data_IF_107691327300
#
_entry.id   IF_107691327300
#
_cell.length_a   1.000
_cell.length_b   1.000
_cell.length_c   1.000
_cell.angle_alpha   90.00
_cell.angle_beta   90.00
_cell.angle_gamma   90.00
#
_symmetry.space_group_name_H-M   'P 1'
#
loop_
_entity.id
_entity.type
_entity.pdbx_description
1 polymer ?
#
# COMPACT_ATOMS: atom_id res chain seq x y z
N UNK A 1 32.67 -13.67 -1.38
CA UNK A 1 32.53 -12.33 -0.88
C UNK A 1 31.42 -12.67 -0.33
N UNK A 2 31.61 -12.42 1.53
CA UNK A 2 31.14 -12.59 2.82
C UNK A 2 30.07 -11.56 2.07
N UNK A 3 28.58 -12.20 2.56
CA UNK A 3 27.46 -10.71 2.10
C UNK A 3 27.66 -9.88 3.57
N UNK A 4 27.30 -8.41 3.23
CA UNK A 4 27.27 -7.39 4.22
C UNK A 4 26.14 -7.52 5.05
N UNK A 5 25.40 -8.09 4.38
CA UNK A 5 24.05 -8.63 5.14
C UNK A 5 23.95 -9.95 5.99
N UNK A 6 25.04 -10.21 6.06
CA UNK A 6 25.07 -11.47 6.58
C UNK A 6 25.56 -11.11 8.52
N UNK A 7 24.43 -11.55 8.86
CA UNK A 7 24.83 -11.42 10.57
C UNK A 7 25.53 -12.75 11.07
N UNK A 8 26.73 -12.59 11.42
CA UNK A 8 27.37 -13.61 11.99
C UNK A 8 26.81 -13.99 13.51
N UNK A 9 26.53 -15.24 14.20
CA UNK A 9 26.57 -15.52 15.53
C UNK A 9 27.41 -16.90 15.71
N UNK A 10 28.43 -16.30 16.97
CA UNK A 10 29.54 -17.09 16.93
C UNK A 10 28.94 -17.73 17.70
N UNK A 11 28.87 -19.09 17.79
CA UNK A 11 28.35 -20.36 18.53
C UNK A 11 29.40 -21.06 19.40
N UNK A 12 30.46 -20.86 18.73
CA UNK A 12 32.19 -21.68 18.92
C UNK A 12 32.38 -21.42 20.16
N UNK A 13 32.19 -22.82 21.07
CA UNK A 13 32.58 -23.12 22.71
C UNK A 13 31.14 -22.77 23.32
N UNK A 14 30.25 -22.58 22.49
CA UNK A 14 29.12 -22.41 23.42
C UNK A 14 27.75 -24.03 23.27
N UNK A 15 27.09 -23.88 24.46
CA UNK A 15 26.22 -25.06 24.18
C UNK A 15 25.02 -25.01 23.52
N UNK A 16 24.74 -26.42 23.34
CA UNK A 16 23.58 -26.25 22.53
C UNK A 16 21.86 -25.63 23.00
N UNK A 17 22.13 -25.42 24.21
CA UNK A 17 20.99 -24.33 25.13
C UNK A 17 21.46 -22.86 24.97
N UNK A 18 22.68 -22.60 24.46
CA UNK A 18 23.34 -21.27 24.87
C UNK A 18 23.05 -20.65 23.12
N UNK A 19 23.49 -21.76 22.28
CA UNK A 19 22.92 -21.71 21.06
C UNK A 19 21.17 -21.39 20.91
N UNK A 20 20.55 -22.53 21.10
CA UNK A 20 18.80 -21.91 20.60
C UNK A 20 18.50 -20.84 21.35
N UNK A 21 19.12 -20.16 22.81
CA UNK A 21 18.92 -18.95 23.56
C UNK A 21 19.32 -17.63 22.93
N UNK A 22 20.40 -17.69 22.14
CA UNK A 22 20.79 -16.92 21.21
C UNK A 22 19.93 -16.27 19.63
N UNK A 23 19.33 -17.65 19.33
CA UNK A 23 18.49 -18.02 17.93
C UNK A 23 16.97 -17.02 18.70
N UNK A 24 16.56 -17.54 19.36
CA UNK A 24 15.40 -17.32 19.84
C UNK A 24 15.53 -15.69 20.06
N UNK A 25 16.22 -15.28 20.93
CA UNK A 25 16.33 -13.90 21.24
C UNK A 25 16.38 -13.17 19.58
N UNK A 26 17.46 -13.60 18.72
CA UNK A 26 17.00 -12.86 17.23
C UNK A 26 15.90 -12.87 16.62
N UNK A 27 15.49 -14.35 16.69
CA UNK A 27 14.05 -14.25 15.73
C UNK A 27 12.65 -13.60 16.70
N UNK A 28 13.34 -13.74 18.07
CA UNK A 28 12.13 -12.64 18.65
C UNK A 28 11.96 -11.05 18.77
N UNK A 29 13.06 -10.64 18.44
CA UNK A 29 13.15 -9.35 18.36
C UNK A 29 13.27 -8.52 16.62
N UNK A 30 13.57 -9.44 15.91
CA UNK A 30 13.50 -9.00 14.32
C UNK A 30 14.06 -9.86 13.48
N UNK A 31 14.63 -11.15 13.27
CA UNK A 31 14.80 -12.06 12.35
C UNK A 31 14.13 -13.16 12.57
N UNK A 32 12.68 -12.61 12.28
CA UNK A 32 11.43 -13.87 11.73
C UNK A 32 10.76 -13.64 10.47
N UNK A 33 11.56 -12.98 9.84
CA UNK A 33 10.67 -13.02 8.28
C UNK A 33 11.69 -13.76 7.60
N UNK A 34 10.49 -14.53 6.43
CA UNK A 34 11.55 -15.14 5.27
C UNK A 34 10.58 -14.82 3.91
N UNK A 35 11.67 -15.11 3.04
CA UNK A 35 11.15 -14.77 1.56
C UNK A 35 9.85 -15.25 0.98
N UNK A 36 9.07 -16.51 1.45
CA UNK A 36 7.60 -16.48 1.31
C UNK A 36 6.68 -15.25 1.69
N UNK A 37 6.89 -15.20 2.70
CA UNK A 37 6.02 -13.81 3.49
C UNK A 37 6.31 -12.58 2.89
N UNK A 38 8.12 -11.95 2.90
CA UNK A 38 8.08 -11.21 1.63
C UNK A 38 7.69 -11.12 0.34
N UNK A 39 7.56 -12.33 -0.21
CA UNK A 39 6.85 -12.58 -1.38
C UNK A 39 5.28 -12.72 -1.88
N UNK A 40 4.52 -12.87 -0.68
CA UNK A 40 2.93 -13.05 -0.21
C UNK A 40 3.17 -11.55 0.11
N UNK A 41 3.54 -10.66 0.81
CA UNK A 41 3.52 -8.87 1.31
C UNK A 41 3.34 -8.43 -0.34
N UNK A 42 4.51 -7.87 -0.82
CA UNK A 42 4.56 -7.66 -2.05
C UNK A 42 3.66 -8.12 -2.85
N UNK A 43 3.09 -9.41 -2.88
CA UNK A 43 2.62 -10.04 -4.39
C UNK A 43 3.71 -10.25 -5.34
N UNK A 44 4.74 -10.39 -5.41
CA UNK A 44 5.65 -11.11 -6.74
C UNK A 44 5.82 -13.01 -6.19
N UNK A 45 6.82 -13.29 -6.71
CA UNK A 45 7.09 -14.62 -7.01
C UNK A 45 8.23 -14.68 -5.63
N UNK A 46 8.37 -16.23 -5.22
CA UNK A 46 9.84 -16.07 -4.28
C UNK A 46 10.79 -15.76 -5.46
N UNK A 47 11.08 -16.00 -6.57
CA UNK A 47 12.59 -16.30 -7.41
C UNK A 47 12.46 -14.65 -7.64
N UNK A 48 11.87 -13.80 -7.63
CA UNK A 48 12.08 -12.45 -7.39
C UNK A 48 12.53 -11.65 -6.11
N UNK A 49 12.15 -12.31 -5.34
CA UNK A 49 12.28 -11.51 -3.94
C UNK A 49 13.85 -12.10 -3.90
N UNK A 50 14.03 -13.38 -3.94
CA UNK A 50 15.28 -14.08 -3.39
C UNK A 50 16.73 -13.68 -4.88
N UNK A 51 16.62 -13.11 -5.62
CA UNK A 51 17.20 -12.23 -6.68
C UNK A 51 17.37 -10.53 -6.15
N UNK A 52 16.06 -10.25 -6.52
CA UNK A 52 16.08 -8.50 -6.31
C UNK A 52 16.26 -8.03 -5.15
N UNK A 53 15.78 -8.58 -3.44
CA UNK A 53 15.56 -7.87 -2.67
C UNK A 53 16.07 -8.39 -1.87
N UNK A 54 16.05 -9.91 -1.39
CA UNK A 54 16.62 -10.65 -0.15
C UNK A 54 18.06 -10.57 -0.11
N UNK A 55 18.94 -10.10 -1.23
CA UNK A 55 20.39 -9.91 -1.19
C UNK A 55 20.65 -8.58 0.03
N UNK A 56 19.83 -7.90 0.16
CA UNK A 56 19.63 -6.48 0.47
C UNK A 56 19.09 -5.97 1.71
N UNK A 57 18.91 -7.23 2.23
CA UNK A 57 18.10 -7.21 3.69
C UNK A 57 18.84 -8.27 4.53
N UNK A 58 19.40 -7.93 5.83
CA UNK A 58 19.94 -8.08 6.99
C UNK A 58 19.57 -9.68 7.22
N UNK A 59 20.51 -10.94 7.04
CA UNK A 59 19.73 -12.16 7.71
C UNK A 59 20.58 -12.82 8.63
N UNK A 60 19.93 -13.77 9.48
CA UNK A 60 21.20 -15.08 9.85
C UNK A 60 20.45 -16.04 9.09
N UNK A 61 21.51 -17.04 9.35
CA UNK A 61 21.55 -18.67 8.55
C UNK A 61 21.15 -19.55 9.87
N UNK A 62 20.06 -20.36 9.57
CA UNK A 62 20.28 -21.19 10.66
C UNK A 62 20.73 -22.80 9.86
N UNK A 63 21.79 -23.23 10.54
CA UNK A 63 22.71 -23.90 10.23
C UNK A 63 21.95 -25.28 10.94
N UNK A 64 22.76 -26.82 10.89
CA UNK A 64 22.68 -27.98 11.09
C UNK A 64 22.61 -27.85 12.56
N UNK A 65 23.80 -27.11 13.23
CA UNK A 65 24.39 -27.25 15.07
C UNK A 65 22.45 -26.18 15.36
N UNK A 66 22.76 -24.94 14.66
CA UNK A 66 21.64 -23.99 15.31
C UNK A 66 20.03 -24.84 15.12
N UNK A 67 19.69 -25.49 14.10
CA UNK A 67 18.23 -26.18 14.04
C UNK A 67 18.30 -27.21 15.05
N UNK A 68 19.68 -28.05 15.73
CA UNK A 68 19.38 -29.12 16.31
C UNK A 68 19.24 -28.61 17.84
N UNK A 69 19.66 -27.19 17.92
CA UNK A 69 19.68 -26.24 19.28
C UNK A 69 17.74 -26.21 19.76
N UNK A 70 18.14 -25.30 18.17
CA UNK A 70 16.28 -24.63 18.45
C UNK A 70 15.43 -25.97 18.67
N UNK A 71 15.19 -26.93 17.91
CA UNK A 71 14.49 -28.32 17.76
C UNK A 71 14.55 -28.75 19.21
N UNK A 72 15.56 -28.68 19.99
CA UNK A 72 16.37 -29.42 21.70
C UNK A 72 15.14 -28.55 22.24
N UNK A 73 15.73 -26.98 22.27
CA UNK A 73 15.62 -26.28 23.78
C UNK A 73 14.35 -25.01 23.15
N UNK A 74 14.15 -24.95 22.38
CA UNK A 74 12.83 -24.30 21.60
C UNK A 74 11.49 -24.73 21.32
N UNK A 75 11.20 -25.85 22.11
CA UNK A 75 9.78 -26.27 21.34
C UNK A 75 8.38 -25.67 22.17
N UNK A 76 8.39 -24.17 23.33
CA UNK A 76 8.12 -24.03 23.69
C UNK A 76 7.61 -22.91 23.01
N UNK A 77 8.62 -22.55 22.11
CA UNK A 77 8.53 -21.21 21.14
C UNK A 77 7.37 -20.93 20.29
N UNK A 78 6.85 -19.58 20.04
CA UNK A 78 5.55 -18.94 19.07
C UNK A 78 5.84 -19.49 17.11
N UNK A 79 7.68 -19.68 17.70
CA UNK A 79 7.97 -19.55 16.06
C UNK A 79 8.86 -20.92 15.51
N UNK A 80 8.14 -21.89 16.51
CA UNK A 80 8.76 -23.23 16.09
C UNK A 80 8.59 -23.50 14.49
N UNK A 81 7.97 -22.49 13.75
CA UNK A 81 7.95 -23.23 12.31
C UNK A 81 8.65 -22.30 11.63
N UNK A 82 10.02 -21.58 12.05
CA UNK A 82 10.85 -20.85 11.98
C UNK A 82 12.34 -22.02 11.48
N UNK A 83 12.28 -23.14 12.20
CA UNK A 83 12.94 -23.47 12.66
C UNK A 83 13.94 -24.50 11.72
N UNK A 84 12.49 -24.44 10.59
CA UNK A 84 12.94 -25.56 9.52
C UNK A 84 13.49 -24.78 8.45
N UNK A 85 13.51 -23.27 8.61
CA UNK A 85 13.84 -22.26 7.21
C UNK A 85 15.34 -21.81 7.63
N UNK A 86 15.91 -22.19 6.35
CA UNK A 86 17.85 -22.06 6.54
C UNK A 86 18.01 -20.65 6.79
N UNK A 87 17.02 -19.70 6.27
CA UNK A 87 17.45 -18.03 6.26
C UNK A 87 16.49 -17.70 7.00
N UNK A 88 16.65 -16.79 7.51
CA UNK A 88 15.60 -15.74 8.16
C UNK A 88 16.39 -14.61 8.29
N UNK A 89 14.90 -13.31 7.78
CA UNK A 89 15.47 -12.10 8.08
C UNK A 89 15.32 -11.16 8.35
N UNK A 90 15.64 -10.05 9.22
CA UNK A 90 15.45 -8.69 9.73
C UNK A 90 14.03 -8.29 8.72
N UNK A 91 13.27 -8.12 10.06
CA UNK A 91 12.14 -7.52 9.64
C UNK A 91 12.13 -6.13 9.43
N UNK A 92 12.12 -5.39 10.35
CA UNK A 92 12.90 -3.71 10.05
C UNK A 92 13.72 -3.50 8.99
N UNK A 93 14.33 -4.56 8.65
CA UNK A 93 15.57 -4.09 7.21
C UNK A 93 14.25 -4.42 6.32
N UNK A 94 13.49 -5.22 6.10
CA UNK A 94 12.55 -5.27 4.55
C UNK A 94 11.19 -3.94 4.71
N UNK A 95 11.42 -3.81 5.73
CA UNK A 95 10.17 -2.89 6.23
C UNK A 95 11.25 -1.11 5.67
N UNK A 96 12.48 -1.20 5.88
CA UNK A 96 13.42 -0.61 5.27
C UNK A 96 13.93 -0.18 3.78
N UNK A 97 14.19 -1.41 3.71
CA UNK A 97 14.25 -1.41 2.71
C UNK A 97 12.86 -0.50 1.33
N UNK A 98 11.45 -1.16 1.50
CA UNK A 98 10.69 -0.98 0.86
C UNK A 98 10.06 0.27 0.59
N UNK A 99 10.55 1.63 2.36
CA UNK A 99 10.30 2.33 2.67
C UNK A 99 11.49 3.27 1.31
N UNK A 100 12.74 2.60 1.30
CA UNK A 100 13.63 3.59 0.60
C UNK A 100 13.57 3.31 -0.69
N UNK A 101 13.38 2.05 -1.04
CA UNK A 101 13.45 1.46 -2.68
C UNK A 101 12.35 1.80 -3.35
N UNK A 102 11.01 2.11 -2.93
CA UNK A 102 10.21 2.48 -3.68
C UNK A 102 9.46 3.68 -3.10
N UNK A 103 8.58 4.70 -4.59
CA UNK A 103 8.52 5.97 -4.92
C UNK A 103 6.75 5.75 -5.16
N UNK A 104 6.27 6.89 -4.76
CA UNK A 104 4.36 6.59 -4.97
C UNK A 104 3.90 7.78 -5.90
N UNK A 105 3.66 7.14 -6.88
CA UNK A 105 3.89 7.90 -8.49
C UNK A 105 2.15 8.04 -8.19
N UNK A 106 1.37 9.58 -8.46
CA UNK A 106 0.51 10.10 -8.17
C UNK A 106 0.41 10.89 -9.80
N UNK A 107 -1.17 11.00 -9.80
CA UNK A 107 -1.53 11.89 -10.96
C UNK A 107 -2.68 12.92 -11.02
N UNK A 108 -3.50 12.42 -9.88
CA UNK A 108 -4.79 12.78 -9.29
C UNK A 108 -4.92 13.20 -8.11
N UNK A 109 -5.58 13.96 -7.84
CA UNK A 109 -5.84 14.18 -6.17
C UNK A 109 -7.53 13.84 -6.28
N UNK A 110 -7.71 13.33 -5.41
CA UNK A 110 -8.56 12.52 -4.68
C UNK A 110 -9.63 13.26 -3.41
N UNK A 111 -10.63 13.34 -4.24
CA UNK A 111 -11.64 14.28 -3.29
C UNK A 111 -13.09 13.49 -3.04
N UNK A 112 -12.98 13.59 -1.72
CA UNK A 112 -14.04 13.16 -0.37
C UNK A 112 -15.09 13.99 0.00
N UNK A 113 -16.17 13.57 0.08
CA UNK A 113 -17.69 14.82 0.74
C UNK A 113 -17.48 15.22 1.84
N UNK A 114 -16.38 14.39 2.78
CA UNK A 114 -16.01 14.77 4.26
C UNK A 114 -15.27 15.92 3.84
N UNK A 115 -14.25 16.64 2.85
CA UNK A 115 -13.93 17.82 2.56
C UNK A 115 -14.79 19.27 3.02
N UNK A 116 -15.92 18.98 2.00
CA UNK A 116 -16.66 19.87 2.69
C UNK A 116 -17.38 20.20 3.88
N UNK A 117 -17.34 21.69 4.10
CA UNK A 117 -18.63 21.70 5.53
C UNK A 117 -19.40 21.56 5.29
N UNK A 118 -19.51 21.26 7.41
CA UNK A 118 -21.28 21.04 7.27
C UNK A 118 -22.21 21.32 6.80
N UNK A 119 -22.69 22.33 6.94
CA UNK A 119 -23.31 22.94 5.78
C UNK A 119 -23.57 22.77 4.32
N UNK A 120 -22.45 22.95 3.50
CA UNK A 120 -22.49 22.48 2.16
C UNK A 120 -23.13 20.83 1.76
N UNK A 121 -22.64 20.10 2.93
CA UNK A 121 -23.21 18.86 3.00
C UNK A 121 -24.62 18.84 3.77
N UNK A 122 -25.19 19.78 4.27
CA UNK A 122 -26.95 19.42 4.36
C UNK A 122 -27.07 20.29 3.02
N UNK A 123 -26.94 21.03 2.46
CA UNK A 123 -27.76 21.44 1.16
C UNK A 123 -27.71 20.47 0.16
N UNK A 124 -26.50 19.85 -0.25
CA UNK A 124 -26.44 18.92 -1.13
C UNK A 124 -27.08 17.53 -0.57
N UNK A 125 -27.16 17.58 1.02
CA UNK A 125 -28.70 16.42 1.39
C UNK A 125 -30.15 16.92 0.78
N UNK A 126 -30.08 17.80 0.96
CA UNK A 126 -31.86 18.59 0.91
C UNK A 126 -31.91 18.91 -0.47
N UNK A 127 -30.81 18.94 -1.37
CA UNK A 127 -30.67 18.64 -3.16
C UNK A 127 -31.23 17.66 -3.40
N UNK A 128 -29.84 16.81 -2.75
CA UNK A 128 -30.64 15.22 -3.77
C UNK A 128 -31.71 14.46 -3.24
N UNK A 129 -32.27 15.12 -2.27
CA UNK A 129 -33.37 14.42 -1.73
C UNK A 129 -34.99 15.10 -2.84
N UNK A 130 -34.91 16.75 -2.88
CA UNK A 130 -35.98 16.53 -3.63
C UNK A 130 -35.41 16.82 -5.58
N UNK A 131 -34.71 15.75 -5.94
CA UNK A 131 -34.40 15.18 -7.40
C UNK A 131 -35.55 15.02 -7.86
N UNK A 132 -36.54 14.70 -9.01
CA UNK A 132 -36.76 13.77 -9.47
C UNK A 132 -36.64 12.71 -9.56
N UNK A 133 -34.78 12.18 -9.87
CA UNK A 133 -34.54 11.13 -10.21
C UNK A 133 -33.96 10.61 -8.68
N UNK A 134 -33.46 9.65 -8.40
CA UNK A 134 -33.11 9.38 -7.28
C UNK A 134 -31.87 9.20 -7.36
N UNK A 135 -31.13 10.69 -7.09
CA UNK A 135 -29.50 10.97 -7.29
C UNK A 135 -28.76 10.74 -5.39
N UNK A 136 -27.35 9.79 -5.39
CA UNK A 136 -26.98 9.97 -4.15
C UNK A 136 -26.35 11.27 -4.11
N UNK A 137 -26.03 11.82 -2.41
CA UNK A 137 -25.28 13.08 -2.48
C UNK A 137 -23.76 12.80 -2.89
N UNK A 138 -23.33 11.83 -3.19
CA UNK A 138 -21.99 11.44 -3.25
C UNK A 138 -21.63 11.76 -4.89
N UNK A 139 -22.88 11.53 -6.14
CA UNK A 139 -23.10 11.57 -7.17
C UNK A 139 -23.36 12.97 -7.83
N UNK A 140 -23.93 13.50 -6.76
CA UNK A 140 -24.53 15.18 -6.88
C UNK A 140 -23.07 15.91 -6.92
N UNK A 141 -22.47 15.53 -5.64
CA UNK A 141 -21.24 16.20 -5.13
C UNK A 141 -20.56 16.31 -6.63
N UNK A 142 -19.95 15.04 -7.27
CA UNK A 142 -18.95 14.77 -7.96
C UNK A 142 -19.78 16.11 -9.49
N UNK A 143 -21.18 15.42 -9.69
CA UNK A 143 -21.67 16.25 -10.68
C UNK A 143 -21.36 17.94 -11.19
N UNK A 144 -21.62 18.29 -9.22
CA UNK A 144 -21.36 19.92 -9.20
C UNK A 144 -20.07 20.32 -9.27
N UNK A 145 -19.44 19.47 -8.84
CA UNK A 145 -17.53 19.81 -8.83
C UNK A 145 -17.03 19.71 -9.95
N UNK A 146 -17.53 18.89 -11.17
CA UNK A 146 -16.83 18.50 -12.32
C UNK A 146 -17.71 19.94 -13.26
N UNK A 147 -18.55 20.00 -12.94
CA UNK A 147 -19.18 21.42 -13.61
C UNK A 147 -18.72 22.79 -13.29
N UNK A 148 -18.11 22.88 -11.92
CA UNK A 148 -17.41 23.80 -11.38
C UNK A 148 -16.20 23.85 -12.09
N UNK A 149 -15.15 22.81 -12.31
CA UNK A 149 -13.96 22.35 -12.84
C UNK A 149 -14.02 22.75 -14.04
N UNK A 150 -14.66 22.50 -14.81
CA UNK A 150 -15.15 22.92 -16.04
C UNK A 150 -15.09 24.46 -16.72
N UNK A 151 -15.71 25.50 -15.47
CA UNK A 151 -15.72 26.57 -15.57
C UNK A 151 -14.70 27.72 -15.24
N UNK A 152 -13.83 26.66 -14.63
CA UNK A 152 -12.44 27.08 -13.65
C UNK A 152 -11.27 26.93 -14.27
N UNK A 153 -11.25 25.64 -15.06
CA UNK A 153 -9.85 25.17 -15.58
C UNK A 153 -10.18 24.74 -17.23
N UNK A 154 -9.38 24.96 -18.54
CA UNK A 154 -9.12 24.48 -19.56
C UNK A 154 -9.63 23.14 -19.93
N UNK A 155 -9.86 22.11 -20.80
CA UNK A 155 -9.78 20.99 -21.27
C UNK A 155 -8.46 20.84 -21.47
N UNK A 156 -7.34 21.39 -22.10
CA UNK A 156 -6.34 20.79 -22.05
C UNK A 156 -5.25 20.97 -20.53
N UNK A 157 -5.62 21.46 -19.56
CA UNK A 157 -5.56 21.19 -17.77
C UNK A 157 -6.14 20.18 -17.89
N UNK A 158 -7.27 19.76 -17.83
CA UNK A 158 -8.14 18.71 -17.15
C UNK A 158 -7.66 17.62 -18.21
N UNK A 159 -6.90 17.58 -19.06
CA UNK A 159 -6.31 16.64 -19.91
C UNK A 159 -4.74 16.29 -19.75
N UNK A 160 -4.27 16.70 -18.48
CA UNK A 160 -2.49 16.72 -18.20
C UNK A 160 -2.73 15.48 -17.37
N UNK A 161 -1.63 14.79 -17.68
CA UNK A 161 -1.55 13.79 -17.50
C UNK A 161 0.19 13.54 -16.53
N UNK A 162 0.75 14.83 -16.15
CA UNK A 162 1.94 14.56 -15.22
C UNK A 162 1.98 13.88 -14.05
N UNK A 163 3.14 12.98 -13.99
CA UNK A 163 3.04 12.21 -12.75
C UNK A 163 4.12 12.78 -11.77
N UNK A 164 3.64 12.76 -10.35
CA UNK A 164 4.01 13.42 -9.36
C UNK A 164 5.04 12.33 -8.73
N UNK A 165 5.79 11.99 -8.35
CA UNK A 165 6.63 11.17 -7.34
C UNK A 165 6.76 11.48 -6.13
N UNK A 166 6.32 11.06 -5.01
CA UNK A 166 6.52 11.05 -3.77
C UNK A 166 6.94 10.35 -2.85
N UNK A 167 7.76 10.53 -1.99
CA UNK A 167 8.46 9.08 -1.03
C UNK A 167 7.39 8.76 -0.09
N UNK A 168 7.54 7.37 -0.08
CA UNK A 168 6.63 5.78 0.93
C UNK A 168 6.85 6.57 2.42
N UNK A 169 5.95 7.41 2.72
CA UNK A 169 6.26 7.73 4.40
C UNK A 169 5.90 7.03 5.76
N UNK A 170 5.15 5.82 4.66
CA UNK A 170 5.10 5.04 6.05
C UNK A 170 4.83 3.50 5.23
N UNK A 171 5.14 1.92 6.05
CA UNK A 171 5.07 0.98 5.75
C UNK A 171 3.76 0.33 5.18
N UNK A 172 3.47 0.14 4.24
CA UNK A 172 1.44 0.00 3.72
C UNK A 172 1.15 -1.23 4.40
N UNK A 173 -0.06 -1.43 5.02
CA UNK A 173 -0.27 -2.82 5.69
C UNK A 173 -0.08 -4.01 4.57
N UNK A 174 -0.85 -3.64 2.99
CA UNK A 174 -0.44 -4.61 2.04
C UNK A 174 -0.54 -4.12 1.07
N UNK A 175 0.48 -4.80 0.01
CA UNK A 175 0.81 -4.45 -1.47
C UNK A 175 -0.38 -5.14 -2.08
N UNK A 176 -1.03 -4.93 -3.41
CA UNK A 176 -1.66 -5.54 -4.03
C UNK A 176 -0.94 -5.22 -5.71
N UNK A 177 -1.00 -6.49 -6.65
CA UNK A 177 -0.66 -6.49 -8.01
C UNK A 177 -1.39 -6.30 -8.89
N UNK A 178 -1.37 -6.03 -9.83
CA UNK A 178 -2.66 -6.18 -10.77
C UNK A 178 -3.18 -7.30 -11.35
N UNK A 179 -2.18 -8.21 -11.16
CA UNK A 179 -3.10 -9.63 -10.91
C UNK A 179 -4.00 -9.95 -9.85
N UNK A 180 -4.19 -9.76 -8.43
CA UNK A 180 -4.80 -9.70 -7.41
C UNK A 180 -6.28 -8.82 -7.74
N UNK A 181 -5.74 -7.40 -8.38
CA UNK A 181 -7.10 -7.02 -7.96
C UNK A 181 -8.12 -7.30 -9.40
N UNK A 182 -7.84 -8.68 -10.76
CA UNK A 182 -8.27 -8.99 -11.16
C UNK A 182 -8.59 -10.41 -11.22
N UNK A 183 -7.73 -11.26 -9.82
CA UNK A 183 -8.14 -12.56 -9.96
C UNK A 183 -9.63 -11.95 -8.19
N UNK A 184 -9.47 -10.99 -7.87
CA UNK A 184 -10.11 -10.42 -7.04
C UNK A 184 -9.70 -10.39 -5.35
N UNK A 185 -9.74 -9.30 -4.99
CA UNK A 185 -10.19 -8.78 -3.34
C UNK A 185 -11.09 -8.87 -2.19
N UNK A 186 -11.27 -10.54 -1.64
CA UNK A 186 -12.66 -10.34 -1.37
C UNK A 186 -12.81 -9.58 -0.01
N UNK A 187 -11.84 -9.14 0.84
CA UNK A 187 -11.90 -8.45 2.23
C UNK A 187 -12.04 -7.05 1.14
N UNK A 188 -11.85 -6.57 0.11
CA UNK A 188 -12.66 -5.66 -0.67
C UNK A 188 -13.47 -5.34 -0.99
N UNK A 189 -14.04 -6.97 -1.24
CA UNK A 189 -14.80 -6.59 -2.15
C UNK A 189 -14.98 -6.08 -3.94
N UNK A 190 -13.52 -6.05 -4.24
CA UNK A 190 -12.77 -5.50 -5.50
C UNK A 190 -12.70 -7.02 -6.42
N UNK A 191 -13.42 -6.98 -7.82
CA UNK A 191 -13.14 -7.75 -8.42
C UNK A 191 -13.49 -7.41 -9.77
N UNK A 192 -12.77 -7.44 -10.80
CA UNK A 192 -12.48 -6.94 -11.99
C UNK A 192 -12.30 -7.74 -13.16
N UNK A 193 -13.61 -7.74 -14.23
CA UNK A 193 -13.37 -8.75 -15.34
C UNK A 193 -12.23 -9.34 -16.34
N UNK A 194 -12.04 -7.53 -16.40
CA UNK A 194 -11.02 -7.23 -17.49
C UNK A 194 -9.97 -5.75 -16.86
N UNK A 195 -8.62 -6.19 -17.57
CA UNK A 195 -7.69 -5.51 -16.90
C UNK A 195 -7.62 -3.80 -17.46
N UNK A 196 -8.95 -3.56 -18.50
CA UNK A 196 -8.84 -1.81 -19.04
C UNK A 196 -10.01 -1.98 -17.96
N UNK A 197 -10.55 -2.36 -16.70
CA UNK A 197 -11.69 -2.02 -16.19
C UNK A 197 -10.73 -1.52 -14.86
N UNK A 198 -9.69 -2.38 -14.47
CA UNK A 198 -8.98 -1.88 -12.70
C UNK A 198 -8.76 -0.39 -13.44
N UNK A 199 -8.07 -0.50 -14.93
CA UNK A 199 -7.21 0.93 -15.12
C UNK A 199 -8.14 1.85 -15.02
N UNK A 200 -9.25 1.83 -15.01
CA UNK A 200 -10.32 2.60 -15.20
C UNK A 200 -11.05 3.10 -14.04
N UNK A 201 -10.74 2.11 -13.36
CA UNK A 201 -11.01 2.26 -11.75
C UNK A 201 -10.47 3.24 -11.25
N UNK A 202 -8.86 1.86 -10.98
CA UNK A 202 -7.53 3.48 -10.77
C UNK A 202 -7.57 4.66 -10.85
N UNK A 203 -8.06 5.15 -12.24
CA UNK A 203 -7.56 6.29 -12.76
C UNK A 203 -8.98 7.07 -11.87
N UNK A 204 -10.13 6.42 -12.08
CA UNK A 204 -11.23 7.37 -11.48
C UNK A 204 -10.98 7.64 -9.91
N UNK A 205 -10.73 6.99 -8.94
CA UNK A 205 -10.41 6.66 -8.07
C UNK A 205 -9.17 7.75 -7.47
N UNK A 206 -8.19 8.27 -8.11
CA UNK A 206 -7.19 8.85 -8.70
C UNK A 206 -6.31 7.61 -7.50
N UNK A 207 -6.10 6.45 -7.27
CA UNK A 207 -5.36 5.22 -6.98
C UNK A 207 -3.96 6.11 -7.31
N UNK A 208 -2.99 5.93 -6.14
CA UNK A 208 -1.59 6.15 -6.48
C UNK A 208 -1.16 4.76 -6.86
N UNK A 209 0.36 4.89 -7.77
CA UNK A 209 0.70 3.39 -8.22
C UNK A 209 2.07 3.78 -7.39
N UNK A 210 2.04 2.42 -6.50
CA UNK A 210 3.83 2.27 -5.82
C UNK A 210 4.54 1.79 -6.61
N UNK A 211 5.48 2.17 -6.88
CA UNK A 211 6.96 1.72 -8.02
C UNK A 211 7.81 1.31 -7.28
N UNK A 212 8.36 0.05 -7.13
CA UNK A 212 9.47 -0.77 -6.35
C UNK A 212 10.41 -1.52 -7.17
N UNK A 213 11.58 -0.61 -7.75
CA UNK A 213 12.25 -1.35 -9.27
C UNK A 213 11.72 -1.52 -10.33
N UNK A 214 11.16 -2.64 -10.92
CA UNK A 214 10.38 -2.78 -12.11
C UNK A 214 9.06 -3.34 -11.57
N UNK A 215 8.35 -3.54 -10.49
CA UNK A 215 7.34 -3.98 -10.09
C UNK A 215 6.19 -2.49 -9.44
N UNK A 216 4.94 -3.00 -10.14
CA UNK A 216 4.17 -1.54 -9.77
C UNK A 216 2.59 -2.30 -8.78
N UNK A 217 2.77 -1.70 -8.04
CA UNK A 217 1.84 -2.01 -6.26
C UNK A 217 0.97 -1.45 -6.27
N UNK A 218 -0.24 -1.77 -5.50
CA UNK A 218 -0.97 -0.53 -4.84
C UNK A 218 -1.46 -0.99 -3.61
N UNK A 219 -1.34 0.01 -2.47
CA UNK A 219 -1.60 -0.21 -1.32
C UNK A 219 -3.09 -0.21 -0.78
N UNK A 220 -3.24 -1.23 0.18
CA UNK A 220 -4.95 -1.62 0.88
C UNK A 220 -5.39 -0.27 0.84
N UNK A 221 -4.97 0.80 1.75
CA UNK A 221 -5.02 1.60 2.49
C UNK A 221 -5.95 2.68 1.51
N UNK A 222 -5.86 3.23 0.60
CA UNK A 222 -5.95 3.94 -1.19
C UNK A 222 -7.07 3.16 -1.39
N UNK A 223 -7.17 1.59 -1.71
CA UNK A 223 -7.93 0.66 -2.52
C UNK A 223 -9.29 0.81 -0.98
N UNK A 224 -9.06 1.16 0.14
CA UNK A 224 -10.41 0.93 0.89
C UNK A 224 -11.53 2.35 1.32
N UNK A 225 -9.95 3.31 1.05
CA UNK A 225 -10.76 4.66 0.97
C UNK A 225 -11.11 5.42 -0.20
N UNK A 226 -12.20 4.69 -0.55
CA UNK A 226 -12.91 4.99 -1.85
C UNK A 226 -13.31 7.01 -2.01
N UNK A 227 -13.05 7.31 -2.94
CA UNK A 227 -12.86 8.56 -3.73
C UNK A 227 -14.31 8.98 -4.24
N UNK A 228 -14.78 10.09 -4.08
CA UNK A 228 -16.07 10.42 -4.99
C UNK A 228 -16.16 10.67 -6.49
N UNK A 229 -14.49 11.03 -6.69
CA UNK A 229 -13.83 11.40 -7.87
C UNK A 229 -12.56 12.07 -7.62
N UNK A 230 -11.60 12.24 -8.33
CA UNK A 230 -10.50 12.50 -8.70
C UNK A 230 -10.14 13.67 -9.69
N UNK A 231 -9.16 14.22 -9.95
CA UNK A 231 -8.84 15.45 -11.68
C UNK A 231 -7.67 15.46 -11.30
N UNK A 232 -6.84 15.61 -12.03
CA UNK A 232 -5.65 15.91 -12.49
C UNK A 232 -4.47 16.69 -11.49
N UNK A 233 -3.47 16.72 -10.97
CA UNK A 233 -2.77 17.63 -9.86
C UNK A 233 -2.99 19.19 -10.29
N UNK A 234 -3.11 19.20 -11.89
CA UNK A 234 -2.79 21.03 -12.38
C UNK A 234 -3.77 21.40 -11.65
N UNK A 235 -4.94 21.03 -10.98
CA UNK A 235 -6.53 21.74 -10.41
C UNK A 235 -5.86 21.78 -9.15
N UNK A 236 -6.14 22.95 -8.55
CA UNK A 236 -6.42 23.55 -6.87
C UNK A 236 -7.46 22.66 -6.80
N UNK A 237 -7.17 21.85 -5.62
CA UNK A 237 -8.33 21.18 -4.65
C UNK A 237 -9.01 21.94 -3.84
N UNK A 238 -8.31 23.28 -3.29
CA UNK A 238 -8.81 23.83 -2.21
C UNK A 238 -9.73 24.99 -3.03
N UNK A 239 -9.06 25.14 -4.55
CA UNK A 239 -10.18 26.33 -5.02
C UNK A 239 -11.15 25.66 -5.84
N UNK A 240 -11.42 24.56 -5.75
CA UNK A 240 -12.49 23.66 -6.56
C UNK A 240 -13.39 23.49 -5.56
N UNK A 241 -12.65 23.44 -4.30
CA UNK A 241 -13.66 23.12 -2.96
C UNK A 241 -14.53 23.98 -2.49
N UNK A 242 -13.62 25.76 -2.50
CA UNK A 242 -14.23 26.41 -2.54
C UNK A 242 -15.22 26.98 -2.97
N UNK A 243 -15.18 26.99 -4.26
CA UNK A 243 -15.94 27.37 -5.56
C UNK A 243 -17.13 26.27 -5.49
N UNK A 244 -17.56 25.42 -5.09
CA UNK A 244 -18.13 24.77 -4.61
C UNK A 244 -19.21 24.97 -3.50
N UNK A 245 -19.04 25.15 -2.14
CA UNK A 245 -19.02 25.70 -1.25
C UNK A 245 -19.94 26.95 -1.84
N UNK A 246 -19.66 28.19 -2.51
CA UNK A 246 -20.11 29.19 -2.70
C UNK A 246 -21.17 29.04 -3.86
N UNK A 247 -21.24 27.85 -4.60
CA UNK A 247 -22.43 27.32 -5.39
C UNK A 247 -23.45 27.16 -4.50
N UNK A 248 -23.30 26.02 -4.14
CA UNK A 248 -24.46 25.80 -3.12
C UNK A 248 -24.71 27.04 -1.93
N UNK A 249 -23.93 27.57 -1.58
CA UNK A 249 -24.70 28.88 -1.21
C UNK A 249 -25.25 30.08 -1.68
N UNK A 250 -25.53 29.93 -3.25
CA UNK A 250 -26.11 31.15 -4.02
C UNK A 250 -27.34 30.48 -4.62
N UNK A 251 -27.20 28.97 -4.56
CA UNK A 251 -28.68 27.82 -4.73
C UNK A 251 -29.78 28.06 -3.75
N UNK A 252 -30.02 29.64 -3.57
CA UNK A 252 -31.31 29.79 -3.03
C UNK A 252 -32.01 30.57 -3.45
#
# INVERSE_FOLDING_TARGET
>A
MESEFLVKINGNGESLEGIASLYLRLIEEDFNMTIDEMANYISCSYDYVQKNIAPYIHHVYINSVANKALVTYGEGSEHTELFTKRKLFSRAGFQRFTLEKSVLLGDRERYYLNELSSTAREKLSGMAKNQEQETTITKLYETIALQQTNILYSKAQLMNNVVKEFPLSNFPVKLYSLKDLLDGIEDLNIKFRYKVMVYRYLKQQGIPRIKMQSLIRYRREDLEDAAVFSLPFVVDKKRVISNVEKFLEATI
#
